data_IF_070022243057
#
_entry.id   IF_070022243057
#
_cell.length_a   1.000
_cell.length_b   1.000
_cell.length_c   1.000
_cell.angle_alpha   90.00
_cell.angle_beta   90.00
_cell.angle_gamma   90.00
#
_symmetry.space_group_name_H-M   'P 1'
#
loop_
_entity.id
_entity.type
_entity.pdbx_description
1 polymer ?
#
# COMPACT_ATOMS: atom_id res chain seq x y z
N UNK A 1 -64.18 54.87 11.07
CA UNK A 1 -64.88 54.65 9.94
C UNK A 1 -64.34 52.96 9.67
N UNK A 2 -65.30 51.64 10.37
CA UNK A 2 -65.81 50.96 9.72
C UNK A 2 -65.54 50.78 8.17
N UNK A 3 -65.30 49.21 8.13
CA UNK A 3 -66.57 47.87 8.44
C UNK A 3 -65.97 46.66 8.29
N UNK A 4 -66.37 45.82 9.17
CA UNK A 4 -65.91 44.17 9.46
C UNK A 4 -66.11 43.42 7.95
N UNK A 5 -66.04 42.62 7.71
CA UNK A 5 -66.92 41.46 7.61
C UNK A 5 -65.80 39.94 7.29
N UNK A 6 -65.52 39.16 8.44
CA UNK A 6 -66.73 37.73 8.71
C UNK A 6 -66.28 36.77 7.49
N UNK A 7 -65.65 35.97 8.22
CA UNK A 7 -66.11 34.42 7.76
C UNK A 7 -65.43 33.82 6.83
N UNK A 8 -64.59 32.39 6.91
CA UNK A 8 -65.61 31.15 7.15
C UNK A 8 -63.98 30.15 7.16
N UNK A 9 -64.33 28.96 7.95
CA UNK A 9 -63.77 28.35 8.59
C UNK A 9 -63.37 27.53 7.56
N UNK A 10 -62.26 26.53 6.69
CA UNK A 10 -62.52 26.19 6.36
C UNK A 10 -61.39 24.63 6.62
N UNK A 11 -61.67 23.43 7.40
CA UNK A 11 -60.96 22.31 7.89
C UNK A 11 -60.40 21.98 6.45
N UNK A 12 -58.64 22.04 6.56
CA UNK A 12 -58.04 20.91 5.56
C UNK A 12 -57.61 20.08 6.41
N UNK A 13 -58.13 18.37 6.15
CA UNK A 13 -57.69 17.24 6.83
C UNK A 13 -56.21 17.02 6.25
N UNK A 14 -54.97 16.80 7.20
CA UNK A 14 -53.77 16.44 6.89
C UNK A 14 -53.73 15.19 6.55
N UNK A 15 -53.22 14.95 5.98
CA UNK A 15 -52.83 14.20 4.75
C UNK A 15 -51.58 13.70 5.18
N UNK A 16 -51.21 12.33 6.14
CA UNK A 16 -50.40 11.84 6.34
C UNK A 16 -49.07 11.34 4.80
N UNK A 17 -48.52 11.76 4.17
CA UNK A 17 -47.94 10.91 3.04
C UNK A 17 -46.53 10.07 3.22
N UNK A 18 -46.97 9.14 3.85
CA UNK A 18 -45.76 8.14 4.29
C UNK A 18 -44.88 7.86 2.82
N UNK A 19 -43.76 8.55 3.08
CA UNK A 19 -43.03 8.40 1.64
C UNK A 19 -42.18 7.13 1.88
N UNK A 20 -42.52 5.94 1.71
CA UNK A 20 -41.41 5.20 1.80
C UNK A 20 -40.37 4.58 1.01
N UNK A 21 -39.22 5.65 1.87
CA UNK A 21 -37.35 5.24 1.37
C UNK A 21 -37.19 3.28 1.00
N UNK A 22 -37.44 3.12 -0.18
CA UNK A 22 -37.03 1.70 -0.22
C UNK A 22 -35.64 2.02 -0.45
N UNK A 23 -34.83 1.60 0.42
CA UNK A 23 -33.49 1.28 0.46
C UNK A 23 -33.05 0.13 -0.23
N UNK A 24 -32.68 0.15 -1.85
CA UNK A 24 -32.15 -0.46 -2.19
C UNK A 24 -30.61 -0.72 -1.94
N UNK A 25 -30.31 -1.78 -0.92
CA UNK A 25 -29.33 -2.21 -0.87
C UNK A 25 -28.83 -3.30 -1.91
N UNK A 26 -27.83 -2.57 -2.73
CA UNK A 26 -27.05 -3.64 -3.52
C UNK A 26 -26.34 -4.61 -3.05
N UNK A 27 -26.94 -5.18 -2.71
CA UNK A 27 -26.31 -7.25 -2.39
C UNK A 27 -25.57 -7.17 -3.71
N UNK A 28 -24.15 -7.15 -3.78
CA UNK A 28 -23.38 -7.50 -5.25
C UNK A 28 -23.56 -9.04 -5.01
N UNK A 29 -24.03 -9.79 -5.48
CA UNK A 29 -23.80 -10.72 -5.90
C UNK A 29 -22.40 -11.67 -6.26
N UNK A 30 -21.72 -11.75 -5.20
CA UNK A 30 -20.68 -13.15 -5.33
C UNK A 30 -21.15 -13.88 -6.31
N UNK A 31 -20.83 -14.24 -7.25
CA UNK A 31 -21.34 -14.97 -8.11
C UNK A 31 -20.58 -16.41 -7.85
N UNK A 32 -21.66 -17.29 -7.49
CA UNK A 32 -21.24 -18.69 -6.83
C UNK A 32 -20.59 -19.36 -7.83
N UNK A 33 -19.43 -19.21 -8.26
CA UNK A 33 -18.45 -20.65 -9.13
C UNK A 33 -18.30 -20.99 -8.69
N UNK A 34 -18.46 -22.41 -8.65
CA UNK A 34 -18.06 -23.95 -8.40
C UNK A 34 -16.98 -23.92 -7.16
N UNK A 35 -17.06 -23.75 -5.79
CA UNK A 35 -15.75 -23.93 -4.78
C UNK A 35 -15.14 -25.47 -4.88
N UNK A 36 -13.57 -24.62 -5.60
CA UNK A 36 -12.63 -26.27 -5.76
C UNK A 36 -12.28 -26.14 -4.48
N UNK A 37 -13.05 -26.66 -3.34
CA UNK A 37 -12.98 -27.07 -2.32
C UNK A 37 -12.43 -28.41 -2.08
N UNK A 38 -11.25 -28.49 -2.41
CA UNK A 38 -10.48 -29.88 -2.75
C UNK A 38 -9.27 -29.52 -1.26
N UNK A 39 -9.09 -29.98 -0.58
CA UNK A 39 -8.18 -29.10 0.18
C UNK A 39 -6.40 -29.03 -0.21
N UNK A 40 -6.08 -28.77 -1.23
CA UNK A 40 -5.22 -28.54 -2.32
C UNK A 40 -4.46 -27.28 -1.72
N UNK A 41 -3.63 -27.25 -1.61
CA UNK A 41 -2.51 -26.43 -1.17
C UNK A 41 -2.65 -25.22 -2.27
N UNK A 42 -2.90 -23.84 -1.79
CA UNK A 42 -2.97 -22.36 -2.79
C UNK A 42 -2.04 -21.81 -3.27
N UNK A 43 -1.29 -22.46 -3.97
CA UNK A 43 -0.16 -21.85 -4.50
C UNK A 43 0.40 -20.49 -4.71
N UNK A 44 -0.30 -19.48 -4.78
CA UNK A 44 -0.44 -18.56 -5.06
C UNK A 44 -0.16 -17.75 -3.32
N UNK A 45 -0.80 -18.32 -2.16
CA UNK A 45 -0.41 -17.83 -1.25
C UNK A 45 0.53 -18.51 -0.63
N UNK A 46 1.13 -19.38 -1.30
CA UNK A 46 2.51 -20.24 -0.23
C UNK A 46 3.74 -19.39 -1.27
N UNK A 47 3.44 -18.89 -2.49
CA UNK A 47 4.38 -17.83 -2.95
C UNK A 47 4.05 -16.52 -2.44
N UNK A 48 3.12 -16.20 -2.10
CA UNK A 48 3.22 -14.71 -1.22
C UNK A 48 3.70 -14.88 0.09
N UNK A 49 3.80 -15.81 0.96
CA UNK A 49 4.51 -16.04 1.66
C UNK A 49 6.12 -16.25 1.60
N UNK A 50 6.36 -16.38 0.51
CA UNK A 50 8.25 -17.16 -0.03
C UNK A 50 8.67 -15.44 -0.53
N UNK A 51 7.59 -14.85 -0.79
CA UNK A 51 8.16 -13.26 -1.20
C UNK A 51 7.94 -12.63 0.20
N UNK A 52 7.61 -12.29 0.86
CA UNK A 52 7.37 -11.79 2.22
C UNK A 52 8.74 -12.47 3.24
N UNK A 53 9.09 -13.99 3.13
CA UNK A 53 10.19 -13.99 3.99
C UNK A 53 11.38 -13.70 3.44
N UNK A 54 11.18 -13.51 1.88
CA UNK A 54 12.51 -13.02 1.47
C UNK A 54 12.60 -11.89 1.75
N UNK A 55 11.72 -11.10 1.23
CA UNK A 55 11.59 -9.95 1.93
C UNK A 55 12.46 -9.15 3.20
N UNK A 56 12.35 -10.20 4.26
CA UNK A 56 12.53 -10.22 5.78
C UNK A 56 13.80 -10.90 5.77
N UNK A 57 14.56 -11.85 5.27
CA UNK A 57 15.57 -12.43 5.52
C UNK A 57 16.84 -11.52 4.36
N UNK A 58 16.11 -10.66 3.52
CA UNK A 58 17.58 -10.04 2.72
C UNK A 58 17.56 -8.34 3.00
N UNK A 59 16.53 -8.22 4.26
CA UNK A 59 16.48 -6.48 4.69
C UNK A 59 15.81 -6.07 3.85
N UNK A 60 15.27 -6.53 2.79
CA UNK A 60 14.92 -5.49 2.00
C UNK A 60 13.65 -3.55 2.29
N UNK A 61 14.81 -2.30 2.19
CA UNK A 61 14.19 -1.40 2.41
C UNK A 61 12.73 -1.27 2.27
N UNK A 62 12.13 -0.65 3.24
CA UNK A 62 10.44 -0.88 2.98
C UNK A 62 9.95 0.48 1.80
N UNK A 63 11.11 1.05 1.23
CA UNK A 63 10.56 2.09 0.01
C UNK A 63 10.64 1.54 -1.00
N UNK A 64 11.43 0.47 -1.53
CA UNK A 64 11.51 -0.74 -2.63
C UNK A 64 10.76 -1.92 -2.78
N UNK A 65 10.00 -2.16 -1.22
CA UNK A 65 9.73 -3.32 -1.41
C UNK A 65 8.01 -3.47 -2.39
N UNK A 66 7.44 -2.58 -2.72
CA UNK A 66 6.20 -2.03 -3.08
C UNK A 66 6.34 -2.43 -4.32
N UNK A 67 7.13 -1.81 -5.17
CA UNK A 67 7.86 -2.22 -6.84
C UNK A 67 8.11 -3.84 -7.09
N UNK A 68 8.60 -3.86 -5.85
CA UNK A 68 9.13 -5.75 -5.90
C UNK A 68 7.67 -6.57 -5.91
N UNK A 69 6.90 -6.28 -5.00
CA UNK A 69 5.35 -7.25 -4.64
C UNK A 69 4.68 -7.07 -5.68
N UNK A 70 4.83 -6.09 -6.80
CA UNK A 70 4.23 -5.82 -7.82
C UNK A 70 4.76 -6.19 -9.29
N UNK A 71 5.84 -6.64 -9.26
CA UNK A 71 6.26 -7.09 -10.48
C UNK A 71 5.87 -8.85 -9.97
N UNK A 72 5.94 -8.97 -9.03
CA UNK A 72 5.77 -10.40 -8.60
C UNK A 72 4.62 -10.89 -9.08
N UNK A 73 3.57 -10.68 -8.20
CA UNK A 73 1.99 -10.59 -8.02
C UNK A 73 1.88 -10.09 -9.70
N UNK A 74 2.11 -9.26 -10.27
CA UNK A 74 1.85 -9.06 -11.81
C UNK A 74 2.06 -10.23 -12.68
N UNK A 75 3.02 -10.70 -12.45
CA UNK A 75 3.96 -11.86 -13.20
C UNK A 75 2.90 -13.30 -12.93
N UNK A 76 2.83 -13.87 -11.61
CA UNK A 76 1.86 -14.62 -11.07
C UNK A 76 0.18 -14.56 -11.47
N UNK A 77 -0.21 -12.74 -11.85
CA UNK A 77 -1.33 -12.41 -12.20
C UNK A 77 -1.37 -13.16 -13.22
N UNK A 78 -0.55 -12.54 -14.31
CA UNK A 78 -0.80 -13.20 -16.24
C UNK A 78 -0.45 -14.80 -16.37
N UNK A 79 0.27 -14.98 -15.60
CA UNK A 79 0.61 -16.75 -15.80
C UNK A 79 -0.79 -17.25 -15.77
N UNK A 80 -1.20 -17.39 -14.06
CA UNK A 80 -2.74 -18.09 -13.97
C UNK A 80 -3.82 -17.21 -15.01
N UNK A 81 -4.32 -15.95 -15.13
CA UNK A 81 -5.27 -15.79 -15.85
C UNK A 81 -4.96 -15.97 -17.29
N UNK A 82 -3.91 -16.08 -18.38
CA UNK A 82 -3.36 -16.21 -19.48
C UNK A 82 -4.04 -17.90 -19.96
N UNK A 83 -3.82 -18.83 -18.68
CA UNK A 83 -4.90 -20.11 -18.57
C UNK A 83 -6.31 -19.54 -18.46
N UNK A 84 -6.41 -19.37 -17.67
CA UNK A 84 -7.95 -18.92 -17.19
C UNK A 84 -8.90 -17.94 -18.10
N UNK A 85 -8.12 -16.62 -18.61
CA UNK A 85 -8.92 -15.86 -19.22
C UNK A 85 -10.48 -15.14 -18.36
N UNK A 86 -9.76 -15.17 -17.34
CA UNK A 86 -11.45 -14.76 -16.25
C UNK A 86 -11.36 -13.17 -16.57
N UNK A 87 -9.81 -12.66 -16.59
CA UNK A 87 -9.68 -11.19 -16.25
C UNK A 87 -9.14 -10.27 -17.82
N UNK A 88 -9.35 -8.98 -17.44
CA UNK A 88 -7.66 -8.65 -18.26
C UNK A 88 -7.02 -8.30 -17.63
N UNK A 89 -5.74 -8.73 -18.83
CA UNK A 89 -3.98 -8.74 -18.08
C UNK A 89 -3.69 -7.79 -17.80
N UNK A 90 -2.52 -7.76 -16.77
CA UNK A 90 -2.00 -6.44 -16.52
C UNK A 90 -0.74 -6.36 -17.44
N UNK A 91 -0.62 -6.98 -18.14
CA UNK A 91 0.92 -6.74 -19.16
C UNK A 91 1.10 -7.81 -20.33
N UNK A 92 0.73 -8.95 -19.61
CA UNK A 92 1.29 -9.90 -20.92
C UNK A 92 -0.46 -10.83 -21.49
N UNK A 93 -0.36 -10.14 -22.68
CA UNK A 93 -1.94 -10.85 -23.06
C UNK A 93 -1.95 -11.69 -23.98
N UNK A 94 -0.72 -12.35 -24.50
CA UNK A 94 -0.68 -13.82 -24.63
C UNK A 94 -1.20 -14.82 -23.74
N UNK A 95 -1.49 -15.71 -24.58
CA UNK A 95 -2.68 -16.92 -24.10
C UNK A 95 -1.63 -18.26 -23.89
N UNK A 96 -1.75 -19.36 -23.01
CA UNK A 96 -0.80 -20.05 -22.15
C UNK A 96 -1.19 -21.14 -23.41
N UNK A 97 -0.41 -22.41 -23.79
CA UNK A 97 -0.80 -23.71 -24.60
C UNK A 97 -1.61 -24.02 -23.80
N UNK A 98 -2.97 -24.97 -24.62
CA UNK A 98 -3.63 -25.85 -24.30
C UNK A 98 -3.34 -26.82 -23.50
N UNK A 99 -4.14 -26.69 -22.04
CA UNK A 99 -4.06 -27.90 -21.10
C UNK A 99 -2.54 -27.59 -19.89
N UNK A 100 -2.30 -26.62 -20.19
CA UNK A 100 -1.04 -25.77 -19.04
C UNK A 100 -1.46 -26.05 -17.85
N UNK A 101 -1.10 -26.11 -16.82
CA UNK A 101 -1.47 -26.44 -15.32
C UNK A 101 -1.35 -24.98 -14.73
N UNK A 102 -2.31 -24.18 -13.80
CA UNK A 102 -2.78 -22.96 -13.53
C UNK A 102 -1.17 -23.43 -12.28
N UNK A 103 -1.10 -24.23 -11.53
CA UNK A 103 -0.47 -24.59 -10.28
C UNK A 103 1.24 -24.12 -10.76
N UNK A 104 1.54 -25.12 -11.81
CA UNK A 104 2.56 -25.05 -12.04
C UNK A 104 3.25 -23.52 -12.65
N UNK A 105 2.18 -22.86 -13.69
CA UNK A 105 2.68 -21.42 -14.04
C UNK A 105 2.74 -20.59 -12.55
N UNK A 106 1.82 -20.78 -11.60
CA UNK A 106 1.94 -20.00 -10.46
C UNK A 106 3.32 -19.85 -9.81
N UNK A 107 3.69 -21.16 -10.03
CA UNK A 107 4.91 -21.66 -9.06
C UNK A 107 6.06 -20.74 -9.89
N UNK A 108 6.00 -21.64 -11.42
CA UNK A 108 7.04 -20.96 -12.00
C UNK A 108 7.37 -19.29 -12.28
N UNK A 109 6.33 -18.81 -12.59
CA UNK A 109 6.16 -16.93 -12.49
C UNK A 109 6.60 -16.52 -10.97
N UNK A 110 6.24 -17.23 -9.79
CA UNK A 110 6.63 -16.69 -8.56
C UNK A 110 8.41 -16.56 -8.71
N UNK A 111 8.67 -18.23 -8.53
CA UNK A 111 9.81 -18.36 -8.70
C UNK A 111 10.97 -17.58 -9.27
N UNK A 112 10.50 -17.99 -11.19
CA UNK A 112 11.77 -17.07 -12.13
C UNK A 112 11.24 -15.09 -11.58
N UNK A 113 10.50 -14.72 -11.19
CA UNK A 113 10.42 -13.19 -10.31
C UNK A 113 11.35 -12.81 -9.68
N UNK A 114 11.06 -13.90 -8.47
CA UNK A 114 12.23 -14.25 -7.20
C UNK A 114 13.48 -14.22 -7.30
N UNK A 115 13.82 -15.15 -8.51
CA UNK A 115 15.44 -15.31 -8.38
C UNK A 115 15.57 -14.44 -9.16
N UNK A 116 15.20 -13.81 -10.12
CA UNK A 116 15.26 -12.51 -11.31
C UNK A 116 16.04 -11.11 -10.10
N UNK A 117 14.84 -11.08 -9.31
CA UNK A 117 14.85 -10.17 -8.19
C UNK A 117 15.65 -10.23 -7.16
N UNK A 118 15.98 -10.77 -6.69
CA UNK A 118 16.94 -11.42 -6.02
C UNK A 118 18.19 -12.15 -5.84
N UNK A 119 19.06 -12.24 -6.32
CA UNK A 119 19.71 -13.14 -7.09
C UNK A 119 20.72 -14.06 -6.07
N UNK A 120 21.09 -13.30 -4.88
CA UNK A 120 21.20 -14.15 -3.71
C UNK A 120 20.83 -14.79 -3.15
N UNK A 121 19.79 -14.78 -3.41
CA UNK A 121 18.66 -16.09 -2.61
C UNK A 121 18.45 -17.26 -3.57
N UNK A 122 18.57 -17.23 -4.77
CA UNK A 122 18.76 -18.21 -5.81
C UNK A 122 18.55 -19.92 -5.51
N UNK A 123 19.48 -19.78 -4.62
CA UNK A 123 19.90 -21.62 -4.26
C UNK A 123 18.61 -21.51 -3.26
N UNK A 124 17.97 -21.18 -2.71
CA UNK A 124 17.10 -20.89 -1.75
C UNK A 124 15.81 -21.10 -2.41
N UNK A 125 15.58 -20.22 -3.15
CA UNK A 125 14.57 -19.88 -4.06
C UNK A 125 13.86 -21.30 -4.97
N UNK A 126 15.49 -21.98 -5.54
CA UNK A 126 15.33 -23.14 -6.56
C UNK A 126 14.69 -24.56 -5.38
N UNK A 127 15.29 -24.62 -4.21
CA UNK A 127 14.58 -25.59 -3.28
C UNK A 127 13.56 -25.55 -3.20
N UNK A 128 12.73 -24.78 -2.67
CA UNK A 128 11.30 -24.24 -2.36
C UNK A 128 10.39 -24.53 -4.27
N UNK A 129 11.04 -23.86 -5.20
CA UNK A 129 10.59 -24.31 -6.49
C UNK A 129 10.48 -26.36 -7.04
N UNK A 130 11.57 -26.80 -6.47
CA UNK A 130 11.31 -27.75 -6.73
C UNK A 130 10.42 -28.60 -6.05
N UNK A 131 10.31 -28.18 -4.30
CA UNK A 131 9.50 -28.76 -3.54
C UNK A 131 8.22 -28.60 -3.85
N UNK A 132 7.79 -27.17 -4.39
CA UNK A 132 6.32 -27.24 -4.59
C UNK A 132 6.12 -27.61 -5.84
N UNK A 133 6.69 -27.66 -6.72
CA UNK A 133 6.80 -28.80 -8.03
C UNK A 133 6.37 -30.10 -7.90
N UNK A 134 7.16 -30.70 -6.81
CA UNK A 134 7.01 -32.46 -6.46
C UNK A 134 5.89 -32.57 -5.68
N UNK A 135 5.31 -31.48 -5.10
CA UNK A 135 3.80 -31.59 -4.38
C UNK A 135 2.73 -31.26 -4.95
N UNK A 136 3.14 -31.19 -6.97
CA UNK A 136 1.95 -31.33 -7.38
C UNK A 136 1.76 -32.15 -7.78
N UNK A 137 0.10 -32.78 -7.62
CA UNK A 137 -0.34 -34.34 -8.32
C UNK A 137 0.36 -34.35 -9.66
N UNK A 138 -0.13 -35.67 -10.12
CA UNK A 138 0.30 -36.08 -11.67
C UNK A 138 -1.00 -36.18 -12.27
N UNK A 139 -1.82 -34.98 -13.19
CA UNK A 139 -2.86 -34.71 -13.67
C UNK A 139 -2.92 -36.33 -14.56
N UNK A 140 -1.96 -37.15 -14.50
CA UNK A 140 -3.00 -38.68 -15.30
C UNK A 140 -2.02 -38.50 -17.00
N UNK A 141 -1.20 -37.49 -17.38
CA UNK A 141 -0.48 -36.93 -18.84
C UNK A 141 0.70 -37.11 -18.77
N UNK A 142 1.24 -38.02 -17.98
CA UNK A 142 2.86 -38.04 -17.45
C UNK A 142 3.61 -36.82 -17.53
N UNK A 143 2.73 -35.76 -16.45
CA UNK A 143 3.27 -34.46 -16.30
C UNK A 143 3.72 -33.53 -17.47
N UNK A 144 2.79 -33.35 -18.86
CA UNK A 144 2.84 -32.34 -19.37
C UNK A 144 2.22 -31.30 -19.73
N UNK A 145 0.59 -31.72 -18.95
CA UNK A 145 0.20 -30.46 -18.25
C UNK A 145 1.37 -29.01 -17.29
N UNK A 146 1.73 -29.77 -16.66
CA UNK A 146 2.62 -29.44 -15.01
C UNK A 146 3.93 -28.09 -16.55
N UNK A 147 4.30 -29.12 -17.19
CA UNK A 147 5.97 -28.83 -18.30
C UNK A 147 5.32 -27.56 -18.24
N UNK A 148 4.44 -27.51 -19.69
CA UNK A 148 3.88 -26.67 -20.30
C UNK A 148 3.34 -25.25 -19.16
N UNK A 149 2.99 -25.95 -18.49
CA UNK A 149 2.64 -24.79 -16.82
C UNK A 149 4.02 -24.16 -16.93
N UNK A 150 4.88 -24.77 -16.15
CA UNK A 150 6.11 -24.19 -16.49
C UNK A 150 6.78 -23.25 -16.84
N UNK A 151 6.82 -23.63 -18.33
CA UNK A 151 7.25 -23.06 -19.40
C UNK A 151 6.48 -21.62 -19.69
N UNK A 152 5.41 -21.86 -19.26
CA UNK A 152 4.30 -20.47 -19.35
C UNK A 152 4.41 -19.39 -18.32
N UNK A 153 4.92 -19.97 -17.25
CA UNK A 153 4.70 -19.09 -16.11
C UNK A 153 6.37 -18.51 -16.62
N UNK A 154 7.39 -18.94 -16.34
CA UNK A 154 8.32 -19.01 -16.76
C UNK A 154 8.79 -17.74 -17.92
N UNK A 155 8.08 -17.57 -19.01
CA UNK A 155 8.14 -16.77 -20.20
C UNK A 155 7.02 -15.28 -19.63
N UNK A 156 6.11 -15.87 -19.07
CA UNK A 156 5.08 -14.54 -18.38
C UNK A 156 6.22 -13.57 -17.15
N UNK A 157 6.73 -14.65 -17.26
CA UNK A 157 8.01 -14.10 -15.87
C UNK A 157 9.27 -12.89 -16.57
N UNK A 158 9.88 -13.71 -17.25
CA UNK A 158 11.03 -13.27 -17.82
C UNK A 158 10.32 -11.60 -18.68
N UNK A 159 9.21 -11.76 -19.06
CA UNK A 159 8.41 -10.45 -19.94
C UNK A 159 8.41 -9.61 -18.94
N UNK A 160 7.99 -9.61 -17.68
CA UNK A 160 7.48 -8.75 -16.83
C UNK A 160 8.70 -7.86 -16.62
N UNK A 161 9.42 -9.33 -15.95
CA UNK A 161 11.25 -8.68 -15.36
C UNK A 161 11.68 -7.79 -16.60
N UNK A 162 11.64 -8.29 -17.73
CA UNK A 162 11.83 -7.08 -19.12
C UNK A 162 11.06 -5.94 -19.26
N UNK A 163 10.04 -5.72 -18.84
CA UNK A 163 8.94 -4.91 -18.99
C UNK A 163 9.71 -3.46 -17.98
N UNK A 164 9.73 -4.30 -16.61
CA UNK A 164 10.08 -3.18 -15.49
C UNK A 164 11.13 -3.31 -15.48
N UNK A 165 12.57 -3.09 -15.54
CA UNK A 165 13.66 -3.05 -16.15
C UNK A 165 14.23 -1.84 -16.34
N UNK A 166 13.20 -1.24 -17.40
CA UNK A 166 13.06 -0.01 -18.11
C UNK A 166 12.34 0.88 -17.77
N UNK A 167 11.67 0.81 -16.25
CA UNK A 167 10.72 1.42 -15.90
C UNK A 167 11.08 2.44 -15.04
N UNK A 168 13.04 3.22 -14.67
CA UNK A 168 13.17 4.44 -14.60
C UNK A 168 13.61 4.19 -12.96
N UNK A 169 13.27 3.17 -12.17
CA UNK A 169 13.61 2.90 -11.04
C UNK A 169 15.21 2.76 -10.61
N UNK A 170 16.10 2.14 -11.69
CA UNK A 170 16.88 2.10 -11.22
C UNK A 170 17.95 3.19 -12.29
N UNK A 171 17.19 3.98 -12.72
CA UNK A 171 18.17 5.09 -13.45
C UNK A 171 19.41 5.85 -12.67
N UNK A 172 20.23 6.61 -12.70
CA UNK A 172 21.23 7.13 -12.14
C UNK A 172 20.33 8.56 -12.29
N UNK A 173 20.25 9.03 -10.83
CA UNK A 173 19.63 10.39 -10.60
C UNK A 173 20.68 11.46 -10.19
N UNK A 174 21.11 12.48 -9.81
CA UNK A 174 21.38 13.32 -9.43
C UNK A 174 21.34 13.30 -7.83
N UNK A 175 21.84 12.99 -6.80
CA UNK A 175 21.64 12.71 -5.31
C UNK A 175 20.61 14.23 -4.66
N UNK A 176 19.01 13.87 -4.34
CA UNK A 176 18.45 14.99 -3.75
C UNK A 176 18.67 15.43 -2.35
N UNK A 177 19.01 16.47 -1.95
CA UNK A 177 19.27 16.76 -0.72
C UNK A 177 18.54 18.44 -0.16
N UNK A 178 17.33 18.55 -1.05
CA UNK A 178 16.37 19.36 -0.45
C UNK A 178 17.00 20.91 -1.10
N UNK A 179 17.90 20.98 -1.84
CA UNK A 179 18.73 22.12 -2.52
C UNK A 179 19.92 22.81 -1.73
N UNK A 180 20.82 23.14 -2.26
CA UNK A 180 22.40 23.81 -2.07
C UNK A 180 22.32 24.42 -0.66
N UNK A 181 21.19 25.32 -0.55
CA UNK A 181 20.86 25.97 0.36
C UNK A 181 19.11 26.07 1.09
N UNK A 182 18.80 25.11 1.60
CA UNK A 182 17.38 25.22 2.38
C UNK A 182 16.45 26.09 3.07
N UNK A 183 15.82 26.70 2.93
CA UNK A 183 15.05 27.75 3.39
C UNK A 183 14.53 27.33 4.82
N UNK A 184 13.89 27.97 5.89
CA UNK A 184 12.78 27.83 6.55
C UNK A 184 11.75 26.91 6.01
N UNK A 185 11.15 25.91 6.86
CA UNK A 185 10.10 24.80 6.22
C UNK A 185 10.62 23.28 4.88
N UNK A 186 11.96 24.24 4.52
CA UNK A 186 11.79 22.95 3.60
C UNK A 186 12.89 21.90 4.13
N UNK A 187 12.74 20.77 3.46
CA UNK A 187 12.95 19.39 3.52
C UNK A 187 14.99 19.41 3.61
N UNK A 188 15.33 18.66 4.34
CA UNK A 188 16.85 18.73 4.16
C UNK A 188 17.52 17.49 5.04
N UNK A 189 18.58 16.95 4.29
CA UNK A 189 19.51 15.54 5.09
C UNK A 189 19.05 15.55 6.78
N UNK A 190 18.93 14.32 7.00
CA UNK A 190 18.16 13.95 8.72
C UNK A 190 19.24 13.25 9.33
N UNK A 191 19.60 13.81 10.24
CA UNK A 191 20.29 13.12 11.52
C UNK A 191 19.77 11.34 11.38
N UNK A 192 20.84 10.30 11.90
CA UNK A 192 22.24 10.82 12.10
C UNK A 192 23.11 10.98 10.80
N UNK A 193 22.30 10.26 9.37
CA UNK A 193 23.43 10.17 8.40
C UNK A 193 23.65 11.18 7.77
N UNK A 194 22.64 11.95 7.42
CA UNK A 194 22.86 13.48 6.82
C UNK A 194 22.56 13.16 4.95
N UNK A 195 22.05 12.01 5.10
CA UNK A 195 22.31 11.24 3.84
C UNK A 195 21.35 11.71 2.19
N UNK A 196 21.30 11.69 1.06
CA UNK A 196 20.51 12.35 0.32
C UNK A 196 19.11 11.51 0.39
N UNK A 197 18.20 11.76 -0.09
CA UNK A 197 16.81 11.72 -0.39
C UNK A 197 17.20 9.95 -0.72
N UNK A 198 16.83 9.12 0.38
CA UNK A 198 15.94 7.58 -0.12
C UNK A 198 15.11 7.30 -0.99
N UNK A 199 15.66 6.19 -2.30
CA UNK A 199 14.48 5.00 -2.96
C UNK A 199 14.36 6.45 -4.06
N UNK A 200 14.77 7.44 -4.00
CA UNK A 200 15.11 8.89 -5.08
C UNK A 200 14.39 8.06 -6.66
N UNK A 201 14.57 6.64 -7.13
CA UNK A 201 14.27 6.52 -7.91
C UNK A 201 13.21 5.98 -8.24
N UNK A 202 12.11 5.70 -6.87
CA UNK A 202 10.68 5.63 -6.64
C UNK A 202 10.02 7.00 -7.68
N UNK A 203 10.15 7.97 -7.14
CA UNK A 203 10.01 9.04 -8.10
C UNK A 203 9.52 9.52 -9.68
N UNK A 204 10.28 8.63 -9.92
CA UNK A 204 10.57 8.68 -11.39
C UNK A 204 10.39 7.61 -12.25
N UNK A 205 9.87 6.47 -11.23
CA UNK A 205 9.26 5.37 -11.68
C UNK A 205 8.27 5.63 -12.57
N UNK A 206 8.00 4.75 -13.88
CA UNK A 206 6.54 4.33 -14.82
C UNK A 206 5.65 3.71 -13.61
N UNK A 207 4.66 4.16 -13.41
CA UNK A 207 3.11 3.73 -12.48
C UNK A 207 2.72 1.89 -13.07
N UNK A 208 2.00 1.25 -12.49
CA UNK A 208 1.54 -0.29 -13.00
C UNK A 208 0.03 0.67 -13.72
N UNK A 209 -0.27 1.08 -13.16
CA UNK A 209 -2.04 1.21 -13.02
C UNK A 209 -2.10 2.47 -13.36
N UNK A 210 -1.83 3.21 -12.50
CA UNK A 210 -1.98 4.93 -12.80
C UNK A 210 -1.41 5.37 -13.87
N UNK A 211 -1.97 6.03 -14.38
CA UNK A 211 -1.35 7.04 -15.97
C UNK A 211 -0.38 7.30 -16.01
N UNK A 212 -0.19 8.24 -14.60
CA UNK A 212 0.89 8.92 -14.06
C UNK A 212 0.74 9.56 -12.57
N UNK A 213 2.26 9.64 -11.99
CA UNK A 213 2.72 9.42 -10.73
C UNK A 213 1.90 11.19 -10.25
N UNK A 214 1.09 12.29 -11.50
CA UNK A 214 0.70 13.45 -10.74
C UNK A 214 -0.84 13.02 -10.62
N UNK A 215 -1.12 12.15 -10.97
CA UNK A 215 -2.60 11.88 -11.17
C UNK A 215 -3.15 11.51 -9.87
N UNK A 216 -2.97 11.03 -9.09
CA UNK A 216 -3.48 11.58 -7.34
C UNK A 216 -2.44 12.35 -6.38
N UNK A 217 -1.62 13.47 -7.43
CA UNK A 217 -0.60 14.25 -6.30
C UNK A 217 -1.56 15.01 -4.90
N UNK A 218 -1.32 14.74 -3.63
CA UNK A 218 -2.40 15.31 -2.90
C UNK A 218 -1.69 17.07 -3.25
N UNK A 219 -2.74 17.84 -2.46
CA UNK A 219 -3.10 19.10 -2.20
C UNK A 219 -1.27 20.23 -1.78
N UNK A 220 -0.64 20.89 -2.14
CA UNK A 220 0.58 21.44 -1.07
C UNK A 220 0.60 21.13 0.19
N UNK A 221 1.55 20.91 1.18
CA UNK A 221 1.74 20.78 2.44
C UNK A 221 0.71 22.12 3.07
N UNK A 222 0.68 22.30 4.46
CA UNK A 222 0.48 23.45 5.20
C UNK A 222 0.85 24.39 5.38
N UNK A 223 0.95 25.92 4.95
CA UNK A 223 2.13 27.12 5.48
C UNK A 223 2.59 27.09 6.62
N UNK A 224 3.50 27.80 6.75
CA UNK A 224 4.40 27.54 7.96
C UNK A 224 3.40 28.70 9.24
N UNK A 225 2.72 29.70 8.43
CA UNK A 225 2.05 30.58 9.46
C UNK A 225 0.54 30.16 9.95
N UNK A 226 0.21 28.59 9.40
CA UNK A 226 -1.47 28.43 9.42
C UNK A 226 -1.39 27.93 10.83
N UNK A 227 -2.60 27.90 11.51
CA UNK A 227 -2.97 27.37 13.12
C UNK A 227 -2.71 25.55 12.68
N UNK A 228 -3.22 25.35 11.52
CA UNK A 228 -2.85 23.67 11.46
C UNK A 228 -1.86 23.39 11.70
N UNK A 229 -0.45 24.32 10.94
CA UNK A 229 0.80 23.82 11.18
C UNK A 229 1.21 23.56 12.75
N UNK A 230 0.73 24.99 13.20
CA UNK A 230 1.49 25.04 14.55
C UNK A 230 0.07 23.89 15.62
N UNK A 231 -0.71 23.47 15.30
CA UNK A 231 -1.40 22.46 15.81
C UNK A 231 -0.37 21.09 15.58
N UNK A 232 -0.44 20.25 14.67
CA UNK A 232 0.38 19.51 13.96
C UNK A 232 2.04 19.34 14.63
N UNK A 233 2.49 20.83 14.96
CA UNK A 233 3.60 20.87 15.58
C UNK A 233 4.25 20.84 16.98
N UNK A 234 3.21 21.42 17.53
CA UNK A 234 2.94 21.08 18.95
C UNK A 234 2.21 19.88 19.23
N UNK A 235 1.77 18.74 18.32
CA UNK A 235 1.32 17.26 19.02
C UNK A 235 2.43 16.48 18.50
N UNK A 236 3.24 16.97 17.63
CA UNK A 236 4.52 16.04 17.67
C UNK A 236 5.55 15.82 18.44
N UNK A 237 5.79 17.78 18.83
CA UNK A 237 6.51 17.89 19.82
C UNK A 237 6.04 17.08 21.23
N UNK A 238 5.24 17.23 21.23
CA UNK A 238 4.85 16.32 22.80
C UNK A 238 4.77 15.18 22.60
N UNK A 239 4.14 14.45 21.57
CA UNK A 239 3.81 12.67 21.14
C UNK A 239 5.00 12.16 20.72
N UNK A 240 6.22 12.91 19.77
CA UNK A 240 7.08 12.63 19.34
C UNK A 240 8.37 12.40 19.74
N UNK A 241 8.62 13.10 20.96
CA UNK A 241 9.71 13.36 21.30
C UNK A 241 10.47 11.89 21.87
N UNK A 242 11.35 11.57 22.16
CA UNK A 242 12.16 9.99 22.59
C UNK A 242 12.13 10.39 24.39
N UNK A 243 12.46 11.55 25.01
CA UNK A 243 11.94 11.55 26.75
C UNK A 243 11.53 12.30 26.74
N UNK A 244 10.91 12.35 28.14
CA UNK A 244 9.85 13.13 28.49
C UNK A 244 8.22 13.33 27.60
N UNK A 245 7.51 12.59 27.00
CA UNK A 245 6.72 12.82 25.78
C UNK A 245 5.13 12.54 26.91
N UNK A 246 4.36 12.36 26.51
CA UNK A 246 2.84 12.49 26.74
C UNK A 246 2.26 11.03 26.32
N UNK A 247 3.21 10.25 25.53
CA UNK A 247 2.57 8.64 25.05
C UNK A 247 2.26 8.23 26.31
N UNK A 248 1.56 6.98 25.81
CA UNK A 248 1.30 5.78 26.69
C UNK A 248 2.64 4.73 26.23
N UNK A 249 2.65 3.78 27.63
CA UNK A 249 3.70 2.81 26.97
C UNK A 249 3.04 2.10 25.58
N UNK A 250 1.52 1.58 25.28
CA UNK A 250 0.91 1.12 24.43
C UNK A 250 1.71 2.40 22.91
N UNK A 251 1.46 2.92 23.03
CA UNK A 251 1.83 3.75 21.67
C UNK A 251 3.27 4.25 21.94
N UNK A 252 4.12 3.99 22.70
CA UNK A 252 5.76 4.36 22.26
C UNK A 252 5.95 2.18 21.51
N UNK A 253 5.38 1.78 22.31
CA UNK A 253 5.71 -0.09 21.83
C UNK A 253 5.09 0.18 20.25
N UNK A 254 4.17 0.53 19.68
CA UNK A 254 3.46 0.51 18.26
C UNK A 254 4.16 1.13 17.61
N UNK A 255 4.88 2.48 17.69
CA UNK A 255 5.84 3.55 16.91
C UNK A 255 6.76 2.78 16.28
N UNK A 256 7.77 1.88 16.69
CA UNK A 256 8.75 0.80 16.12
C UNK A 256 8.34 -0.43 15.58
N UNK A 257 7.32 -0.42 16.35
CA UNK A 257 6.64 -2.02 15.56
C UNK A 257 5.93 -1.29 14.23
N UNK A 258 5.22 -0.46 14.16
CA UNK A 258 4.75 -0.08 12.40
C UNK A 258 5.92 0.76 11.91
N UNK A 259 6.87 0.86 12.41
CA UNK A 259 8.21 1.43 11.19
C UNK A 259 8.95 0.03 10.55
N UNK A 260 8.17 -1.33 10.78
CA UNK A 260 8.07 -2.15 10.12
C UNK A 260 8.13 -2.00 8.16
N UNK A 261 8.37 -2.84 7.69
CA UNK A 261 8.14 -3.23 6.27
C UNK A 261 6.32 -2.74 5.83
N UNK A 262 6.01 -1.95 5.30
CA UNK A 262 4.33 -2.14 4.99
C UNK A 262 3.89 -3.32 3.72
N UNK A 263 5.04 -3.80 2.98
CA UNK A 263 4.97 -4.62 2.36
C UNK A 263 4.59 -6.25 3.15
N UNK A 264 5.37 -5.71 3.73
CA UNK A 264 5.57 -7.33 5.02
C UNK A 264 4.02 -7.56 5.60
N UNK A 265 3.81 -6.24 6.32
CA UNK A 265 2.62 -6.63 7.23
C UNK A 265 1.20 -6.94 6.47
N UNK A 266 1.30 -5.64 5.46
CA UNK A 266 -0.31 -5.81 4.53
C UNK A 266 0.14 -7.28 3.75
N UNK A 267 0.96 -7.89 3.31
CA UNK A 267 1.20 -9.11 2.85
C UNK A 267 0.68 -10.49 3.47
N UNK A 268 1.03 -10.32 4.94
CA UNK A 268 1.06 -10.91 5.51
C UNK A 268 -1.00 -10.76 6.05
N UNK A 269 -0.84 -10.41 6.28
CA UNK A 269 -2.83 -9.84 6.67
C UNK A 269 -3.28 -10.69 5.85
N UNK A 270 -2.90 -9.69 4.20
CA UNK A 270 -3.68 -10.82 3.27
C UNK A 270 -4.02 -12.09 3.36
N UNK A 271 -2.38 -12.71 3.37
CA UNK A 271 -2.10 -13.98 3.46
C UNK A 271 -3.56 -14.73 4.62
N UNK A 272 -3.30 -14.16 5.45
CA UNK A 272 -4.11 -14.89 7.01
C UNK A 272 -5.50 -14.49 6.52
N UNK A 273 -6.41 -13.45 6.36
CA UNK A 273 -7.64 -13.05 5.71
C UNK A 273 -7.95 -13.94 4.28
N UNK A 274 -7.14 -13.92 3.08
CA UNK A 274 -7.63 -14.65 1.93
C UNK A 274 -7.61 -16.65 2.78
N UNK A 275 -7.02 -16.99 3.55
CA UNK A 275 -6.84 -18.79 3.81
C UNK A 275 -8.20 -18.35 4.54
N UNK A 276 -8.57 -17.13 5.92
CA UNK A 276 -9.53 -17.46 7.11
C UNK A 276 -10.77 -17.80 5.98
N UNK A 277 -11.00 -16.87 5.04
CA UNK A 277 -12.07 -16.95 4.31
C UNK A 277 -12.30 -17.52 3.25
N UNK A 278 -11.33 -18.72 2.51
CA UNK A 278 -11.58 -19.81 2.44
C UNK A 278 -11.49 -19.60 -0.13
N UNK A 279 -10.36 -18.24 -0.11
CA UNK A 279 -10.34 -18.01 -1.00
C UNK A 279 -9.80 -18.62 -1.99
N UNK A 280 -10.67 -19.05 -2.87
CA UNK A 280 -9.82 -19.65 -4.28
C UNK A 280 -8.72 -19.40 -4.71
N UNK A 281 -7.85 -20.10 -5.76
CA UNK A 281 -6.39 -19.76 -6.29
C UNK A 281 -6.93 -18.81 -7.20
N UNK A 282 -7.94 -18.50 -7.57
CA UNK A 282 -8.28 -17.51 -8.55
C UNK A 282 -8.42 -16.22 -8.03
N UNK A 283 -9.66 -16.24 -6.98
CA UNK A 283 -9.42 -15.22 -5.72
C UNK A 283 -8.02 -14.12 -5.37
N UNK A 284 -7.88 -15.25 -4.95
CA UNK A 284 -6.42 -15.12 -4.37
C UNK A 284 -5.83 -14.52 -4.77
N UNK A 285 -5.29 -14.84 -6.75
CA UNK A 285 -4.26 -14.43 -7.58
C UNK A 285 -5.08 -12.80 -7.58
N UNK A 286 -6.34 -12.37 -7.92
CA UNK A 286 -6.49 -11.32 -8.21
C UNK A 286 -6.46 -10.24 -7.12
N UNK A 287 -6.66 -10.59 -5.51
CA UNK A 287 -6.53 -10.07 -4.65
C UNK A 287 -4.86 -9.62 -3.91
N UNK A 288 -3.93 -10.50 -4.14
CA UNK A 288 -2.81 -10.32 -3.81
C UNK A 288 -2.08 -9.08 -5.04
N UNK A 289 -2.52 -9.25 -6.13
CA UNK A 289 -2.07 -8.26 -7.50
C UNK A 289 -2.86 -7.00 -7.77
N UNK A 290 -4.11 -7.23 -6.90
CA UNK A 290 -4.74 -5.63 -6.72
C UNK A 290 -3.64 -5.11 -5.45
N UNK A 291 -3.64 -5.74 -4.33
CA UNK A 291 -3.42 -5.49 -3.16
C UNK A 291 -1.62 -4.69 -3.54
N UNK A 292 -0.80 -5.56 -4.42
CA UNK A 292 0.41 -5.16 -4.48
C UNK A 292 0.64 -4.16 -5.73
N UNK A 293 0.01 -3.88 -6.92
CA UNK A 293 -0.40 -2.79 -7.64
C UNK A 293 -0.46 -1.53 -7.04
N UNK A 294 -1.61 -1.57 -5.82
CA UNK A 294 -2.20 -0.14 -5.04
C UNK A 294 -1.23 -0.10 -4.71
N UNK A 295 -0.37 -0.37 -4.29
CA UNK A 295 0.61 -0.50 -2.78
C UNK A 295 1.87 0.55 -3.73
N UNK A 296 2.38 -0.39 -5.15
CA UNK A 296 3.54 0.24 -5.99
C UNK A 296 2.79 1.44 -6.13
N UNK A 297 2.19 1.23 -7.13
CA UNK A 297 1.46 2.91 -7.74
C UNK A 297 1.44 3.98 -6.41
N UNK A 298 1.21 3.59 -5.42
CA UNK A 298 0.98 4.90 -3.95
C UNK A 298 2.23 4.95 -3.98
N UNK A 299 3.30 4.29 -3.62
CA UNK A 299 4.65 4.26 -3.46
C UNK A 299 5.45 5.53 -4.55
N UNK A 300 5.14 5.25 -5.51
CA UNK A 300 5.47 6.10 -7.10
C UNK A 300 4.82 7.26 -6.72
N UNK A 301 3.57 7.44 -6.52
CA UNK A 301 2.80 8.62 -6.16
C UNK A 301 3.51 9.33 -4.87
N UNK A 302 3.59 9.04 -4.01
CA UNK A 302 4.16 9.57 -2.87
C UNK A 302 5.07 10.33 -2.78
N UNK A 303 6.45 9.43 -3.17
CA UNK A 303 7.90 9.75 -3.99
C UNK A 303 7.64 10.83 -5.11
N UNK A 304 6.92 10.79 -5.78
CA UNK A 304 7.18 11.87 -7.00
C UNK A 304 6.60 13.19 -6.41
N UNK A 305 5.52 13.16 -5.68
CA UNK A 305 4.91 14.38 -4.46
C UNK A 305 6.14 14.74 -3.74
N UNK A 306 6.71 13.88 -3.03
CA UNK A 306 7.97 14.17 -2.08
C UNK A 306 8.92 15.38 -2.83
N UNK A 307 9.17 14.03 -3.93
CA UNK A 307 10.73 15.14 -4.76
C UNK A 307 9.91 16.50 -5.49
N UNK A 308 8.59 17.00 -5.68
CA UNK A 308 8.48 18.10 -6.43
C UNK A 308 8.00 18.80 -5.12
N UNK A 309 7.39 19.27 -4.45
CA UNK A 309 7.25 19.59 -2.83
C UNK A 309 8.17 19.86 -2.37
N UNK A 310 9.42 19.12 -2.31
CA UNK A 310 10.57 18.83 -1.36
C UNK A 310 11.70 19.52 -1.98
N UNK A 311 11.38 20.09 -3.16
CA UNK A 311 12.16 20.67 -4.23
C UNK A 311 11.92 22.25 -4.11
N UNK A 312 10.85 22.64 -3.80
CA UNK A 312 9.83 24.24 -3.69
C UNK A 312 10.58 24.48 -2.62
N UNK A 313 10.90 25.83 -2.35
CA UNK A 313 11.45 26.26 -1.13
C UNK A 313 10.38 27.41 -0.23
N UNK A 314 8.57 27.20 -1.56
CA UNK A 314 7.98 27.60 -0.78
C UNK A 314 7.43 26.53 0.19
N UNK A 315 7.72 25.55 0.18
CA UNK A 315 6.68 24.55 0.95
C UNK A 315 7.14 23.98 1.67
N UNK A 316 6.17 23.52 2.76
CA UNK A 316 6.66 22.88 4.34
C UNK A 316 6.87 21.10 4.18
N UNK A 317 7.62 21.23 3.85
CA UNK A 317 8.52 20.12 3.59
C UNK A 317 9.57 19.00 4.64
N UNK A 318 9.97 20.18 5.67
CA UNK A 318 10.98 19.58 6.57
C UNK A 318 10.50 18.84 7.80
N UNK A 319 11.19 17.80 8.28
CA UNK A 319 10.78 16.89 8.98
C UNK A 319 11.00 17.47 10.63
N UNK A 320 10.11 16.55 11.38
CA UNK A 320 9.90 17.41 13.42
C UNK A 320 10.98 17.76 13.58
N UNK A 321 12.29 16.23 13.49
CA UNK A 321 13.60 16.65 13.84
C UNK A 321 14.52 17.66 13.44
N UNK A 322 14.11 18.54 12.53
CA UNK A 322 14.16 19.77 11.71
C UNK A 322 13.55 20.91 12.23
N UNK A 323 12.62 21.00 11.84
CA UNK A 323 11.40 21.86 12.48
C UNK A 323 11.63 22.32 14.08
N UNK A 324 11.37 21.67 14.78
CA UNK A 324 10.88 21.43 15.92
C UNK A 324 12.49 22.26 16.97
N UNK A 325 13.62 21.94 16.54
CA UNK A 325 14.91 22.45 16.88
C UNK A 325 15.01 23.88 16.54
N UNK A 326 14.41 24.29 15.14
CA UNK A 326 14.73 25.44 14.47
C UNK A 326 13.34 26.47 14.61
N UNK A 327 12.70 26.18 15.32
CA UNK A 327 11.25 26.65 15.05
C UNK A 327 11.43 28.13 15.54
N UNK A 328 12.53 28.63 16.29
CA UNK A 328 12.42 29.95 16.40
C UNK A 328 12.54 30.90 15.07
N UNK A 329 12.54 30.02 13.82
CA UNK A 329 13.00 31.33 13.07
C UNK A 329 11.84 30.75 11.94
N UNK A 330 10.74 30.24 12.07
CA UNK A 330 9.60 29.79 11.31
C UNK A 330 8.49 30.93 11.08
N UNK A 331 8.92 31.95 12.05
CA UNK A 331 7.58 32.94 12.03
C UNK A 331 6.25 32.78 12.78
N UNK A 332 6.02 31.97 12.89
CA UNK A 332 5.06 31.22 13.61
C UNK A 332 5.48 31.34 14.95
N UNK A 333 4.27 32.41 16.05
CA UNK A 333 3.92 32.91 17.19
C UNK A 333 3.66 31.71 18.15
N UNK A 334 3.12 30.52 17.80
CA UNK A 334 2.30 29.81 18.14
C UNK A 334 3.25 28.12 18.63
N UNK A 335 4.77 27.89 17.66
CA UNK A 335 5.16 27.33 17.77
C UNK A 335 6.79 27.34 18.09
N UNK A 336 7.58 26.82 19.43
CA UNK A 336 8.36 27.34 20.59
C UNK A 336 9.23 25.95 20.26
N UNK A 337 10.26 26.57 19.72
CA UNK A 337 11.51 25.65 19.82
C UNK A 337 11.62 25.24 20.57
N UNK A 338 12.48 23.79 20.36
CA UNK A 338 13.38 22.77 21.19
C UNK A 338 14.57 22.34 21.02
N UNK A 339 15.58 23.27 21.04
CA UNK A 339 16.76 22.59 20.61
C UNK A 339 17.24 21.77 20.72
N UNK A 340 16.53 20.92 22.47
CA UNK A 340 17.13 19.40 22.63
C UNK A 340 16.28 18.66 22.21
N UNK A 341 14.97 18.75 21.45
CA UNK A 341 13.97 17.98 20.79
C UNK A 341 14.74 16.53 20.01
N UNK A 342 14.47 15.30 20.27
CA UNK A 342 14.50 14.32 19.44
C UNK A 342 13.43 13.25 19.06
N UNK A 343 13.56 12.85 17.66
CA UNK A 343 11.94 11.65 17.95
C UNK A 343 12.37 10.15 19.08
N UNK A 344 11.32 9.44 19.14
CA UNK A 344 11.49 8.36 19.53
C UNK A 344 11.82 7.15 18.24
N UNK A 345 11.78 7.75 16.69
CA UNK A 345 12.20 7.21 15.84
C UNK A 345 13.18 7.78 15.33
N UNK A 346 14.39 7.02 14.47
CA UNK A 346 15.39 7.73 13.44
C UNK A 346 14.49 8.23 12.56
N UNK A 347 14.99 9.60 11.90
CA UNK A 347 13.83 9.91 10.62
C UNK A 347 14.25 9.32 9.36
N UNK A 348 13.68 8.84 8.79
CA UNK A 348 14.39 8.53 7.37
C UNK A 348 14.76 9.85 6.27
N UNK A 349 15.43 9.55 5.66
CA UNK A 349 15.75 10.64 4.88
C UNK A 349 15.75 10.83 3.48
N UNK A 350 14.25 11.74 3.56
CA UNK A 350 13.57 11.95 2.46
C UNK A 350 12.34 13.35 2.65
N UNK A 351 11.57 13.94 2.38
CA UNK A 351 10.74 15.07 2.52
C UNK A 351 9.87 14.28 3.65
N UNK A 352 9.53 14.92 4.43
CA UNK A 352 8.17 14.85 5.05
C UNK A 352 7.13 14.58 4.97
N UNK A 353 6.47 15.63 3.56
CA UNK A 353 5.27 15.73 2.71
C UNK A 353 5.47 14.76 1.54
N UNK A 354 4.17 14.26 1.11
CA UNK A 354 3.08 13.63 1.57
C UNK A 354 4.28 12.08 2.98
N UNK A 355 3.32 11.33 3.25
CA UNK A 355 4.09 10.48 4.13
C UNK A 355 3.64 8.84 3.94
N UNK A 356 4.78 8.47 3.64
CA UNK A 356 5.01 7.16 2.86
C UNK A 356 4.13 6.36 3.59
N UNK A 357 4.73 5.48 4.83
CA UNK A 357 3.67 4.83 5.41
C UNK A 357 1.82 4.61 5.46
N UNK A 358 1.25 6.11 5.65
CA UNK A 358 0.03 6.10 6.02
C UNK A 358 -0.52 6.03 4.04
N UNK A 359 0.29 6.53 3.11
CA UNK A 359 -0.37 6.32 1.77
C UNK A 359 -0.67 4.65 2.25
N UNK A 360 0.60 3.99 2.29
CA UNK A 360 0.65 2.55 1.87
C UNK A 360 -0.53 1.95 2.70
N UNK A 361 -0.46 2.47 4.04
CA UNK A 361 -1.89 1.88 4.86
C UNK A 361 -3.45 2.05 4.39
N UNK A 362 -2.88 3.34 3.78
CA UNK A 362 -4.34 3.56 3.09
C UNK A 362 -4.48 2.92 2.32
N UNK A 363 -3.86 2.59 1.28
CA UNK A 363 -3.84 2.00 0.16
C UNK A 363 -4.30 0.09 0.27
N UNK A 364 -3.34 -0.11 1.14
CA UNK A 364 -3.34 -1.86 1.55
C UNK A 364 -4.89 -2.34 1.81
N UNK A 365 -5.57 -1.29 2.69
CA UNK A 365 -6.45 -1.51 3.91
C UNK A 365 -7.67 -1.03 3.20
N UNK A 366 -7.37 -0.40 2.11
CA UNK A 366 -8.72 0.09 1.38
C UNK A 366 -8.81 -1.38 0.48
N UNK A 367 -7.88 -1.80 -0.28
CA UNK A 367 -8.04 -2.98 -1.02
C UNK A 367 -8.48 -4.42 0.13
N UNK A 368 -8.51 -4.64 1.17
CA UNK A 368 -8.84 -5.55 1.94
C UNK A 368 -10.16 -5.30 2.38
N UNK A 369 -10.39 -4.04 2.60
CA UNK A 369 -12.17 -3.53 2.89
C UNK A 369 -13.04 -3.72 1.94
N UNK A 370 -12.35 -3.01 0.62
CA UNK A 370 -13.31 -4.04 -0.76
C UNK A 370 -13.32 -5.32 -0.91
N UNK A 371 -12.50 -5.96 0.05
CA UNK A 371 -12.93 -7.59 -0.78
C UNK A 371 -13.75 -8.40 0.84
N UNK A 372 -13.19 -7.61 2.06
CA UNK A 372 -13.98 -8.48 3.33
C UNK A 372 -14.04 -7.11 4.38
N UNK A 373 -15.00 -7.97 5.37
CA UNK A 373 -15.95 -7.32 6.36
C UNK A 373 -14.52 -6.44 7.19
N UNK A 374 -14.89 -5.75 7.48
CA UNK A 374 -13.84 -4.87 8.56
C UNK A 374 -13.16 -5.70 9.76
N UNK A 375 -14.24 -6.80 10.24
CA UNK A 375 -13.46 -7.81 11.18
C UNK A 375 -13.22 -8.84 10.75
N UNK A 376 -11.90 -9.19 11.00
CA UNK A 376 -10.46 -9.90 10.25
C UNK A 376 -9.76 -10.15 11.09
N UNK A 377 -9.74 -11.40 11.60
CA UNK A 377 -8.68 -11.48 12.83
C UNK A 377 -7.23 -11.77 12.13
N UNK A 378 -6.21 -11.36 12.26
CA UNK A 378 -4.59 -11.27 12.21
C UNK A 378 -3.27 -11.20 12.47
N UNK A 379 -2.85 -11.91 12.61
CA UNK A 379 -1.13 -11.45 13.41
C UNK A 379 -0.25 -10.78 12.48
N UNK A 380 0.77 -9.51 12.82
CA UNK A 380 1.21 -8.93 12.56
C UNK A 380 2.65 -9.37 12.81
N UNK A 381 3.87 -9.37 11.99
CA UNK A 381 5.25 -9.84 12.91
C UNK A 381 5.99 -8.65 12.22
N UNK A 382 6.87 -7.93 13.53
CA UNK A 382 8.06 -7.48 13.09
C UNK A 382 9.17 -7.59 13.69
N UNK A 383 10.17 -7.84 13.19
CA UNK A 383 11.44 -8.82 14.05
C UNK A 383 11.00 -9.92 15.19
N UNK A 384 11.01 -9.72 16.18
CA UNK A 384 10.77 -10.82 17.01
C UNK A 384 8.86 -9.98 18.01
N UNK A 385 8.92 -8.88 17.58
CA UNK A 385 7.30 -8.59 18.01
C UNK A 385 6.20 -9.19 17.44
N UNK A 386 5.15 -9.42 17.59
CA UNK A 386 4.12 -9.78 17.18
C UNK A 386 2.57 -8.89 17.54
N UNK A 387 1.99 -8.45 17.09
CA UNK A 387 0.59 -8.01 17.20
C UNK A 387 -0.77 -8.70 16.52
N UNK A 388 -1.68 -8.69 17.02
CA UNK A 388 -2.99 -9.64 16.58
C UNK A 388 -4.08 -8.20 16.51
N UNK A 389 -4.63 -8.12 15.59
CA UNK A 389 -5.21 -7.40 15.08
C UNK A 389 -6.96 -8.40 15.16
N UNK A 390 -7.87 -7.42 14.92
CA UNK A 390 -9.48 -8.39 14.68
C UNK A 390 -9.88 -7.43 14.28
N UNK A 391 -9.51 -6.21 13.46
CA UNK A 391 -10.17 -4.87 12.45
C UNK A 391 -9.26 -4.52 11.13
N UNK A 392 -9.13 -4.68 10.32
CA UNK A 392 -8.28 -4.00 9.21
C UNK A 392 -8.42 -2.41 9.50
N UNK A 393 -9.59 -1.38 9.82
CA UNK A 393 -9.57 -0.71 10.33
C UNK A 393 -8.67 -0.07 11.42
N UNK A 394 -8.81 -1.24 12.51
CA UNK A 394 -7.54 -0.93 13.80
C UNK A 394 -6.51 -1.04 12.85
N UNK A 395 -5.77 -1.89 12.60
CA UNK A 395 -4.67 -1.98 11.91
C UNK A 395 -3.74 -0.89 11.23
N UNK A 396 -4.91 -0.17 10.27
CA UNK A 396 -4.57 1.17 9.12
C UNK A 396 -4.48 2.22 10.60
N UNK A 397 -5.45 2.10 11.31
CA UNK A 397 -5.40 3.44 12.70
C UNK A 397 -4.02 3.67 13.20
N UNK A 398 -3.67 2.12 13.88
CA UNK A 398 -2.57 2.33 14.81
C UNK A 398 -1.32 2.25 13.83
N UNK A 399 -1.05 2.31 12.72
CA UNK A 399 0.00 2.03 11.47
C UNK A 399 0.06 3.28 11.07
N UNK A 400 -1.02 4.39 11.36
CA UNK A 400 -0.65 5.56 10.80
C UNK A 400 -0.57 6.65 12.13
N UNK A 401 -1.23 6.35 13.47
CA UNK A 401 -0.89 6.97 14.37
C UNK A 401 0.62 7.21 14.86
N UNK A 402 1.40 5.44 14.74
CA UNK A 402 2.29 5.34 15.00
C UNK A 402 3.54 6.41 14.46
N UNK A 403 3.22 7.19 12.94
CA UNK A 403 4.10 7.96 12.67
C UNK A 403 4.04 9.45 13.35
N UNK A 404 3.18 9.95 13.91
CA UNK A 404 3.07 10.79 14.90
C UNK A 404 3.51 10.91 16.04
N UNK A 405 3.77 9.29 16.78
CA UNK A 405 3.85 9.20 17.94
C UNK A 405 5.86 8.77 17.83
N UNK A 406 6.09 8.33 16.51
CA UNK A 406 7.47 8.30 16.36
C UNK A 406 8.44 9.49 16.21
N UNK A 407 7.43 10.26 16.00
CA UNK A 407 8.04 11.88 15.87
C UNK A 407 8.57 12.45 14.22
N UNK A 408 7.94 11.23 13.31
CA UNK A 408 8.36 11.69 12.16
C UNK A 408 7.34 12.37 11.23
N UNK A 409 6.07 12.62 11.10
CA UNK A 409 5.43 12.98 10.50
C UNK A 409 4.41 13.83 11.41
N UNK A 410 3.55 14.58 10.94
CA UNK A 410 2.24 15.56 11.20
C UNK A 410 1.22 14.88 11.01
N UNK A 411 0.02 15.18 11.91
CA UNK A 411 -1.25 14.28 12.15
C UNK A 411 -1.87 14.96 10.94
N UNK A 412 -1.93 15.83 10.26
CA UNK A 412 -2.63 16.73 9.18
C UNK A 412 -2.09 15.99 7.78
N UNK A 413 -0.70 15.85 7.70
CA UNK A 413 0.04 14.81 6.78
C UNK A 413 -0.21 13.61 6.96
N UNK A 414 -0.52 12.91 7.87
CA UNK A 414 -0.73 11.55 8.30
C UNK A 414 -2.04 11.30 7.36
N UNK A 415 -3.02 12.05 7.88
CA UNK A 415 -4.59 12.15 7.19
C UNK A 415 -4.43 12.24 5.73
N UNK A 416 -3.98 13.43 5.34
CA UNK A 416 -3.95 13.72 3.91
C UNK A 416 -3.01 12.41 2.98
N UNK A 417 -2.17 11.81 3.32
CA UNK A 417 -1.58 10.67 3.01
C UNK A 417 -2.27 9.44 3.26
N UNK A 418 -3.03 8.98 4.02
CA UNK A 418 -4.12 7.85 3.71
C UNK A 418 -5.05 8.18 3.45
N UNK A 419 -5.15 9.44 2.77
CA UNK A 419 -6.38 9.18 1.79
C UNK A 419 -5.93 9.50 0.55
N UNK A 420 -4.62 9.54 0.44
CA UNK A 420 -4.33 9.54 -1.17
C UNK A 420 -4.20 8.07 -1.33
N UNK A 421 -3.38 7.02 -0.75
CA UNK A 421 -3.82 6.16 -0.72
C UNK A 421 -5.01 5.19 -0.88
N UNK A 422 -6.20 5.52 -0.26
CA UNK A 422 -7.04 4.99 -0.58
C UNK A 422 -7.83 5.55 -2.29
N UNK A 423 -8.03 6.80 -2.09
CA UNK A 423 -7.92 7.05 -3.60
C UNK A 423 -7.17 6.10 -4.55
N UNK A 424 -6.12 5.83 -4.72
CA UNK A 424 -5.27 5.08 -5.47
C UNK A 424 -5.69 3.78 -5.52
N UNK A 425 -5.80 3.20 -4.62
CA UNK A 425 -6.28 1.61 -3.96
C UNK A 425 -7.58 1.81 -5.16
N UNK A 426 -8.79 2.60 -4.81
CA UNK A 426 -9.91 2.46 -5.25
C UNK A 426 -9.70 2.51 -7.06
N UNK A 427 -9.06 3.71 -7.61
CA UNK A 427 -8.83 3.35 -8.99
C UNK A 427 -8.01 2.25 -9.28
N UNK A 428 -7.25 1.38 -8.36
CA UNK A 428 -6.40 0.32 -8.88
C UNK A 428 -7.49 -0.74 -8.94
N UNK A 429 -8.14 -1.12 -7.80
CA UNK A 429 -9.06 -1.84 -7.73
C UNK A 429 -10.48 -2.33 -8.78
N UNK A 430 -10.99 -0.54 -9.63
CA UNK A 430 -12.09 -0.39 -9.86
C UNK A 430 -11.57 -0.31 -11.99
N UNK A 431 -10.15 -0.43 -12.09
CA UNK A 431 -9.41 -0.06 -13.52
C UNK A 431 -8.51 -1.40 -13.83
N UNK A 432 -7.86 -1.72 -12.98
CA UNK A 432 -7.27 -3.32 -13.55
C UNK A 432 -7.87 -4.82 -13.46
N UNK A 433 -7.62 -5.74 -13.83
CA UNK A 433 -7.56 -6.93 -13.93
C UNK A 433 -9.71 -6.97 -13.98
N UNK A 434 -10.54 -6.46 -14.87
CA UNK A 434 -11.48 -6.32 -15.30
C UNK A 434 -12.13 -7.57 -15.79
N UNK A 435 -13.40 -8.11 -15.11
CA UNK A 435 -13.66 -8.76 -15.34
C UNK A 435 -14.07 -9.05 -16.82
N UNK A 436 -13.51 -10.19 -17.73
CA UNK A 436 -14.33 -10.44 -19.24
C UNK A 436 -15.48 -11.12 -18.96
N UNK A 437 -16.01 -10.72 -19.78
CA UNK A 437 -17.47 -11.54 -20.36
C UNK A 437 -17.26 -12.38 -21.38
N UNK A 438 -16.79 -13.67 -21.77
CA UNK A 438 -17.24 -14.59 -22.17
C UNK A 438 -18.63 -14.77 -23.49
N UNK A 439 -18.66 -14.26 -24.19
CA UNK A 439 -19.74 -14.59 -25.02
C UNK A 439 -20.59 -15.71 -25.54
#
# INVERSE_FOLDING_TARGET
MSQQFSGSRFRRTKGLAAACLVAMTCVRGVGTTSQETDGSPNQVLEWNQVFVDTLIVTGTPNSSSQRLGAIVHTAIFDAFNGIERRYTPIFVHDTAPRGASRRAAVIAAAYTTLAGLFPARQTALAEMYAASLAALSDDGDGGQSRDRGVEWGSEVAQLVLAWRAKDGFNAAYPPFTGGPAPAIGQWRPTPPAFGPMSAQGLAFTVPFVVVNSAQFRPPPPRGLSSATYADDFNTVKALGRSTGSTRTDEQTALAPFWEGNASVHWNQAANQIARANGLSMSASNRLLAVLNLAMADTAITTWAAKRVYGADPLEVTWRPVTAIPLAGGDGNPDTEADPAWLPLINTPSHPEYPAGHPSLNGAAATVLLEHFDDQQVFRLTTGLQNRTYTSISAARADGNAARVWGGMHYPSTVAISDAEGEAIAMFVDSTAMQQQNHE
#
